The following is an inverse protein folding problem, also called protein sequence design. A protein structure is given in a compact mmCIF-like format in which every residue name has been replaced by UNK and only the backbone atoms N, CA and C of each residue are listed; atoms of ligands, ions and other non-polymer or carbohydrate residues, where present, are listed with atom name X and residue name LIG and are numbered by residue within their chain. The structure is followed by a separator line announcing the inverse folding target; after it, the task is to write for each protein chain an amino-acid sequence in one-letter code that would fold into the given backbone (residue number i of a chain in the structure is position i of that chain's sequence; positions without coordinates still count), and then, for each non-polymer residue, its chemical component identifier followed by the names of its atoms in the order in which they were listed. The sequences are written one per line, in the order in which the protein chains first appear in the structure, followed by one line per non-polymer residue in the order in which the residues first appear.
data_IF_146742231947
#
_entry.id   IF_146742231947
#
_cell.length_a   1.000
_cell.length_b   1.000
_cell.length_c   1.000
_cell.angle_alpha   90.00
_cell.angle_beta   90.00
_cell.angle_gamma   90.00
#
_symmetry.space_group_name_H-M   'P 1'
#
loop_
_entity.id
_entity.type
_entity.pdbx_description
1 polymer ?
#
# COMPACT_ATOMS: atom_id res chain seq x y z
N UNK A 1 26.91 -20.42 3.75
CA UNK A 1 25.94 -20.72 4.19
C UNK A 1 24.29 -20.76 2.93
N UNK A 2 23.27 -21.92 3.05
CA UNK A 2 22.53 -21.58 2.09
C UNK A 2 21.83 -20.92 2.47
N UNK A 3 21.06 -19.60 2.21
CA UNK A 3 19.72 -19.18 2.93
C UNK A 3 18.89 -19.67 1.89
N UNK A 4 18.26 -20.69 2.39
CA UNK A 4 17.11 -21.14 1.70
C UNK A 4 15.50 -20.98 2.38
N UNK A 5 15.91 -20.35 2.81
CA UNK A 5 14.47 -19.91 4.13
C UNK A 5 14.12 -18.77 4.78
N UNK A 6 14.78 -17.93 4.96
CA UNK A 6 14.31 -16.14 4.99
C UNK A 6 14.16 -15.56 4.05
N UNK A 7 12.24 -15.02 4.15
CA UNK A 7 11.46 -14.63 2.74
C UNK A 7 11.71 -13.09 3.22
N UNK A 8 11.90 -12.93 5.02
CA UNK A 8 12.07 -11.24 5.26
C UNK A 8 12.25 -11.38 6.81
N UNK A 9 12.96 -10.53 6.81
CA UNK A 9 13.31 -10.13 8.34
C UNK A 9 12.84 -8.50 8.60
N UNK A 10 12.22 -8.47 10.01
CA UNK A 10 11.88 -7.14 10.30
C UNK A 10 12.42 -6.44 11.79
N UNK A 11 12.98 -5.59 11.30
CA UNK A 11 13.80 -4.87 12.53
C UNK A 11 12.37 -3.95 12.69
N UNK A 12 12.15 -3.86 14.21
CA UNK A 12 11.45 -3.20 15.50
C UNK A 12 12.16 -2.06 16.33
N UNK A 13 11.87 -0.93 16.56
CA UNK A 13 12.69 -0.28 17.22
C UNK A 13 12.02 1.47 16.53
N UNK A 14 12.93 2.37 17.35
CA UNK A 14 12.76 3.81 17.64
C UNK A 14 13.50 4.05 15.97
N UNK A 15 12.06 5.02 15.34
CA UNK A 15 12.51 5.43 14.16
C UNK A 15 14.47 5.68 13.55
N UNK A 16 15.06 6.70 14.36
CA UNK A 16 16.18 7.18 14.07
C UNK A 16 17.27 6.36 14.12
N UNK A 17 16.88 5.00 14.95
CA UNK A 17 17.64 3.87 15.41
C UNK A 17 17.53 3.01 14.29
N UNK A 18 16.56 3.17 13.67
CA UNK A 18 16.31 2.29 12.30
C UNK A 18 16.75 2.80 10.99
N UNK A 19 16.64 4.05 10.92
CA UNK A 19 17.17 5.04 9.70
C UNK A 19 18.58 4.96 9.91
N UNK A 20 19.75 4.81 11.01
CA UNK A 20 20.83 4.69 11.21
C UNK A 20 21.17 3.06 10.63
N UNK A 21 20.17 2.12 11.26
CA UNK A 21 20.42 0.89 11.02
C UNK A 21 20.32 0.85 9.34
N UNK A 22 18.79 1.23 8.95
CA UNK A 22 18.56 1.07 7.08
C UNK A 22 19.94 1.65 6.58
N UNK A 23 20.79 2.88 6.73
CA UNK A 23 21.84 3.29 6.14
C UNK A 23 23.40 1.97 6.04
N UNK A 24 23.51 1.60 7.60
CA UNK A 24 24.37 0.61 7.34
C UNK A 24 24.10 -0.53 6.82
N UNK A 25 22.48 -1.23 6.96
CA UNK A 25 22.82 -2.28 6.07
C UNK A 25 22.23 -2.11 4.57
N UNK A 26 22.17 -0.88 3.95
CA UNK A 26 22.65 -0.38 2.71
C UNK A 26 23.71 -0.37 2.09
N UNK A 27 24.78 -0.02 2.88
CA UNK A 27 26.31 0.00 2.86
C UNK A 27 26.73 -1.34 2.70
N UNK A 28 26.05 -2.14 3.76
CA UNK A 28 26.61 -3.75 4.05
C UNK A 28 26.37 -4.85 2.58
N UNK A 29 25.35 -4.32 2.39
CA UNK A 29 24.14 -5.31 1.90
C UNK A 29 24.12 -4.60 0.04
N UNK A 30 24.50 -3.28 -0.23
CA UNK A 30 24.01 -3.02 -1.69
C UNK A 30 22.86 -3.45 -1.92
N UNK A 31 22.52 -3.64 -3.27
CA UNK A 31 21.75 -4.13 -4.42
C UNK A 31 20.98 -5.48 -3.74
N UNK A 32 21.81 -5.93 -3.00
CA UNK A 32 21.46 -7.56 -2.79
C UNK A 32 19.93 -7.38 -1.92
N UNK A 33 19.48 -6.91 -1.28
CA UNK A 33 18.30 -6.73 -0.81
C UNK A 33 17.29 -5.38 -1.01
N UNK A 34 15.76 -5.87 -0.74
CA UNK A 34 15.51 -4.76 -0.72
C UNK A 34 15.22 -3.93 0.98
N UNK A 35 15.45 -2.86 0.99
CA UNK A 35 15.04 -2.26 1.95
C UNK A 35 14.02 -1.19 2.30
N UNK A 36 12.82 -1.15 3.10
CA UNK A 36 11.63 -0.88 3.19
C UNK A 36 11.13 -0.75 4.35
N UNK A 37 10.48 0.77 4.66
CA UNK A 37 9.93 0.97 6.11
C UNK A 37 8.09 0.61 5.67
N UNK A 38 7.47 -0.22 6.33
CA UNK A 38 6.28 -0.63 6.88
C UNK A 38 5.27 0.45 7.38
N UNK A 39 6.28 0.29 8.86
CA UNK A 39 5.57 1.44 9.77
C UNK A 39 6.86 2.66 10.26
N UNK A 40 6.35 3.77 10.81
CA UNK A 40 7.59 4.63 11.43
C UNK A 40 9.10 4.12 12.51
N UNK A 41 8.29 2.32 12.86
CA UNK A 41 9.10 1.88 14.07
C UNK A 41 9.42 0.24 13.01
N UNK A 42 9.42 -0.14 12.29
CA UNK A 42 9.06 -1.00 11.45
C UNK A 42 10.19 -0.87 10.18
N UNK A 43 11.56 -1.38 10.24
CA UNK A 43 12.15 -1.63 8.53
C UNK A 43 12.47 -3.10 8.44
N UNK A 44 12.10 -2.77 6.98
CA UNK A 44 11.92 -4.82 6.48
C UNK A 44 13.14 -4.66 5.86
N UNK A 45 13.81 -5.82 5.69
CA UNK A 45 14.62 -6.46 4.17
C UNK A 45 13.93 -7.83 3.85
N UNK A 46 14.31 -7.24 3.07
CA UNK A 46 13.07 -8.57 1.73
C UNK A 46 14.77 -9.21 0.77
N UNK A 47 14.20 -9.96 0.09
CA UNK A 47 14.72 -10.88 -1.14
C UNK A 47 14.74 -9.23 -2.58
N UNK A 48 15.80 -9.28 -3.16
CA UNK A 48 15.73 -8.66 -4.66
C UNK A 48 14.54 -8.74 -5.11
N UNK A 49 14.26 -8.02 -5.64
CA UNK A 49 12.47 -8.30 -6.50
C UNK A 49 11.31 -8.61 -5.65
N UNK A 50 11.40 -8.74 -4.10
CA UNK A 50 10.52 -9.32 -3.58
C UNK A 50 9.64 -7.93 -2.54
N UNK A 51 8.79 -7.23 -3.68
CA UNK A 51 7.84 -6.42 -2.90
C UNK A 51 6.40 -6.53 -3.53
N UNK A 52 5.35 -5.62 -2.96
CA UNK A 52 3.58 -5.83 -3.35
C UNK A 52 3.64 -5.79 -4.35
N UNK A 53 4.47 -4.86 -5.41
CA UNK A 53 4.05 -4.42 -6.79
C UNK A 53 4.42 -5.58 -7.76
N UNK A 54 5.43 -6.35 -7.28
CA UNK A 54 5.87 -7.49 -7.71
C UNK A 54 4.75 -8.99 -7.56
N UNK A 55 4.15 -8.84 -6.37
CA UNK A 55 3.53 -9.67 -5.82
C UNK A 55 2.29 -10.03 -6.62
N UNK A 56 1.50 -8.17 -6.61
CA UNK A 56 0.79 -8.13 -7.62
C UNK A 56 0.87 -8.26 -9.29
N UNK A 57 1.71 -8.38 -9.37
CA UNK A 57 1.78 -8.60 -11.30
C UNK A 57 1.73 -9.71 -11.14
N UNK A 58 2.45 -10.86 -10.03
CA UNK A 58 2.76 -12.15 -10.82
C UNK A 58 0.59 -12.38 -10.50
N UNK A 59 0.04 -12.13 -9.48
CA UNK A 59 -1.06 -12.62 -9.17
C UNK A 59 -1.95 -12.17 -10.23
N UNK A 60 -2.14 -10.80 -10.97
CA UNK A 60 -3.07 -10.65 -11.89
C UNK A 60 -2.34 -11.26 -13.49
N UNK A 61 -1.27 -12.00 -13.32
CA UNK A 61 -1.05 -12.56 -14.75
C UNK A 61 -1.37 -13.96 -14.45
N UNK A 62 -1.79 -14.47 -13.17
CA UNK A 62 -2.12 -15.81 -13.14
C UNK A 62 -4.05 -15.56 -13.03
N UNK A 63 -4.78 -14.45 -13.25
CA UNK A 63 -5.69 -14.37 -13.00
C UNK A 63 -6.87 -13.71 -14.74
N UNK A 64 -5.12 -13.55 -15.55
CA UNK A 64 -5.17 -13.34 -16.58
C UNK A 64 -6.28 -11.92 -16.49
N UNK A 65 -5.81 -10.90 -15.91
CA UNK A 65 -5.65 -9.56 -15.55
C UNK A 65 -4.52 -8.50 -15.49
N UNK A 66 -4.26 -7.40 -16.01
CA UNK A 66 -3.35 -6.25 -15.67
C UNK A 66 -3.14 -5.66 -14.85
N UNK A 67 -2.39 -4.95 -13.86
CA UNK A 67 -2.06 -3.84 -13.10
C UNK A 67 -3.44 -2.56 -13.48
N UNK A 68 -3.69 -2.32 -14.93
CA UNK A 68 -4.27 -1.30 -14.68
C UNK A 68 -6.04 -1.80 -14.85
N UNK A 69 -5.98 -2.97 -14.20
CA UNK A 69 -7.63 -3.44 -13.57
C UNK A 69 -7.35 -3.41 -12.51
N UNK A 70 -6.47 -2.82 -11.74
CA UNK A 70 -6.35 -3.47 -10.47
C UNK A 70 -6.70 -1.29 -9.94
N UNK A 71 -7.27 -1.78 -8.67
CA UNK A 71 -6.90 -0.60 -7.37
C UNK A 71 -6.39 -0.99 -6.30
N UNK A 72 -5.71 -0.28 -5.76
CA UNK A 72 -4.62 -0.03 -4.41
C UNK A 72 -4.84 0.91 -3.38
N UNK A 73 -4.87 0.55 -1.79
CA UNK A 73 -4.76 1.81 -1.34
C UNK A 73 -3.51 1.29 -0.27
N UNK A 74 -2.91 2.53 0.22
CA UNK A 74 -1.78 2.28 0.87
C UNK A 74 -1.09 3.50 1.75
N UNK A 75 -0.47 3.65 2.44
CA UNK A 75 -0.01 4.71 3.59
C UNK A 75 1.79 4.44 4.05
N UNK A 76 2.18 3.16 3.62
CA UNK A 76 3.61 3.19 4.02
C UNK A 76 4.40 3.06 2.92
N UNK A 77 5.93 3.14 3.21
CA UNK A 77 7.00 2.94 1.79
C UNK A 77 7.11 1.74 1.38
N UNK A 78 6.55 0.28 2.29
CA UNK A 78 6.59 -1.02 1.22
C UNK A 78 5.15 -0.76 -0.20
N UNK A 79 4.46 0.04 0.22
CA UNK A 79 2.97 0.49 -0.98
C UNK A 79 3.44 1.00 -2.12
N UNK A 80 4.65 1.26 -1.81
CA UNK A 80 4.83 2.67 -3.12
C UNK A 80 5.12 1.82 -4.39
N UNK A 81 5.94 1.01 -4.70
CA UNK A 81 5.82 0.19 -5.60
C UNK A 81 4.34 -0.66 -6.29
N UNK A 82 3.40 -0.81 -5.08
CA UNK A 82 2.15 -1.20 -5.83
C UNK A 82 1.12 0.16 -5.89
N UNK A 83 0.82 0.78 -5.23
CA UNK A 83 0.38 2.11 -5.87
C UNK A 83 0.85 2.68 -6.55
N UNK A 84 1.81 2.95 -6.90
CA UNK A 84 2.72 3.47 -8.74
C UNK A 84 2.51 2.97 -9.66
N UNK A 85 2.00 1.31 -9.85
CA UNK A 85 1.99 0.39 -10.70
C UNK A 85 0.35 0.11 -11.56
N UNK A 86 -0.65 0.15 -10.32
CA UNK A 86 -1.65 0.17 -10.76
C UNK A 86 -2.72 1.17 -10.98
N UNK A 87 -3.70 0.60 -11.59
CA UNK A 87 -4.46 1.91 -12.67
C UNK A 87 -4.96 2.53 -11.94
N UNK A 88 -5.58 2.43 -10.33
CA UNK A 88 -5.85 3.48 -9.42
C UNK A 88 -5.63 2.98 -8.50
N UNK A 89 -4.52 3.83 -7.87
CA UNK A 89 -3.86 3.84 -6.82
C UNK A 89 -4.31 5.33 -5.50
N UNK A 90 -4.53 4.92 -4.64
CA UNK A 90 -5.02 5.69 -3.72
C UNK A 90 -4.00 6.17 -2.15
N UNK A 91 -3.57 7.15 -1.59
CA UNK A 91 -2.75 7.16 -0.46
C UNK A 91 -3.40 7.45 0.83
N UNK A 92 -3.70 6.93 1.58
CA UNK A 92 -4.26 7.56 3.01
C UNK A 92 -4.22 8.50 3.62
N UNK A 93 -4.98 8.97 4.54
CA UNK A 93 -5.39 10.21 4.85
C UNK A 93 -3.61 10.21 6.44
N UNK A 94 -3.43 9.05 6.72
CA UNK A 94 -1.99 8.88 7.56
C UNK A 94 -0.75 8.49 7.73
N UNK A 95 -0.58 8.67 5.64
CA UNK A 95 0.27 8.09 5.05
C UNK A 95 1.87 8.74 5.75
N UNK A 96 2.59 7.67 5.65
CA UNK A 96 4.10 8.77 5.65
C UNK A 96 4.24 9.95 4.81
N UNK A 97 4.86 10.68 4.91
CA UNK A 97 5.12 11.92 4.34
C UNK A 97 5.79 11.14 2.84
N UNK A 98 6.96 10.46 3.19
CA UNK A 98 7.88 9.98 2.45
C UNK A 98 6.98 9.34 1.09
N UNK A 99 6.36 8.95 1.68
CA UNK A 99 5.41 7.98 0.35
C UNK A 99 4.56 8.90 -0.41
N UNK A 100 3.70 10.54 -0.27
CA UNK A 100 3.22 11.44 -0.38
C UNK A 100 3.88 12.02 -1.27
N UNK A 101 5.55 12.36 -0.93
CA UNK A 101 6.36 13.17 -1.81
C UNK A 101 6.56 12.22 -2.77
N UNK A 102 6.90 10.72 -2.97
CA UNK A 102 7.33 9.88 -4.17
C UNK A 102 6.25 9.91 -4.72
N UNK A 103 5.04 9.85 -4.57
CA UNK A 103 3.42 9.30 -5.57
C UNK A 103 2.77 10.74 -5.12
N UNK A 104 3.35 12.08 -5.93
CA UNK A 104 2.79 12.98 -5.35
C UNK A 104 1.23 13.35 -6.86
N UNK A 105 1.55 12.49 -7.27
CA UNK A 105 0.09 12.62 -8.45
C UNK A 105 -1.29 11.65 -8.09
N UNK A 106 -0.72 10.91 -6.82
CA UNK A 106 -1.81 9.97 -6.44
C UNK A 106 -3.15 10.94 -5.18
N UNK A 107 -4.01 10.65 -5.68
CA UNK A 107 -5.59 11.43 -5.01
C UNK A 107 -5.27 10.90 -3.82
N UNK A 108 -5.47 11.90 -2.51
CA UNK A 108 -5.47 11.35 -0.94
C UNK A 108 -6.53 11.15 -0.66
N UNK A 109 -7.03 9.52 0.18
CA UNK A 109 -8.29 10.00 0.70
C UNK A 109 -8.31 10.26 2.34
N UNK A 110 -9.35 10.14 3.05
CA UNK A 110 -9.49 10.44 4.55
C UNK A 110 -8.07 9.24 5.13
N UNK A 111 -8.61 9.38 6.59
CA UNK A 111 -7.44 8.27 7.51
C UNK A 111 -8.21 6.99 7.93
N UNK A 112 -7.23 6.23 7.91
CA UNK A 112 -7.59 4.63 8.27
C UNK A 112 -8.39 4.59 9.29
N UNK A 113 -8.22 5.05 10.27
CA UNK A 113 -9.05 5.45 11.37
C UNK A 113 -10.50 5.59 11.48
N UNK A 114 -11.14 6.23 9.92
CA UNK A 114 -12.04 6.67 9.51
C UNK A 114 -12.91 5.99 8.58
N UNK A 115 -12.20 4.80 8.56
CA UNK A 115 -12.92 3.75 7.55
C UNK A 115 -12.57 4.33 6.05
N UNK A 116 -12.06 4.99 5.60
CA UNK A 116 -11.19 5.76 4.41
C UNK A 116 -11.81 4.66 3.12
N UNK A 117 -11.25 3.61 3.39
CA UNK A 117 -11.16 2.51 2.30
C UNK A 117 -12.55 2.25 2.10
N UNK A 118 -13.51 2.04 3.01
CA UNK A 118 -14.83 1.56 3.31
C UNK A 118 -15.71 2.93 2.37
N UNK A 119 -15.41 4.53 2.83
CA UNK A 119 -15.96 5.34 2.43
C UNK A 119 -15.94 5.60 0.86
N UNK A 120 -15.09 5.35 0.68
CA UNK A 120 -14.03 5.68 -1.14
C UNK A 120 -14.89 4.37 -1.85
N UNK A 121 -14.73 3.21 -1.38
CA UNK A 121 -15.26 2.66 -2.16
C UNK A 121 -16.60 2.44 -2.29
N UNK A 122 -17.64 2.81 -1.15
CA UNK A 122 -19.08 2.87 -1.02
C UNK A 122 -19.64 3.88 -2.22
N UNK A 123 -18.23 5.26 -2.24
CA UNK A 123 -18.58 6.17 -3.13
C UNK A 123 -18.48 5.92 -4.25
N UNK A 124 -17.32 4.68 -4.90
CA UNK A 124 -16.77 4.28 -5.97
C UNK A 124 -18.22 3.39 -6.81
N UNK A 125 -19.11 2.74 -5.67
CA UNK A 125 -19.90 1.70 -6.57
C UNK A 125 -21.35 2.42 -6.92
N UNK A 126 -21.49 3.30 -6.07
CA UNK A 126 -23.08 4.22 -5.90
C UNK A 126 -22.87 5.36 -6.66
N UNK A 127 -21.75 5.97 -6.69
CA UNK A 127 -21.48 7.33 -7.75
C UNK A 127 -19.95 7.38 -8.38
N UNK A 128 -20.15 6.47 -9.21
CA UNK A 128 -18.41 6.74 -9.59
C UNK A 128 -18.42 7.69 -10.81
N UNK A 129 -19.04 8.76 -11.15
CA UNK A 129 -18.57 9.89 -11.97
C UNK A 129 -18.77 11.29 -11.06
N UNK A 130 -18.93 10.62 -9.71
CA UNK A 130 -18.77 12.17 -9.08
C UNK A 130 -17.16 12.32 -8.54
N UNK A 131 -16.98 13.21 -8.07
CA UNK A 131 -15.68 13.18 -7.25
C UNK A 131 -16.02 12.81 -5.81
N UNK A 132 -15.16 12.02 -5.65
CA UNK A 132 -14.99 12.07 -3.76
C UNK A 132 -14.88 12.78 -2.76
N UNK A 133 -14.86 13.28 -1.83
CA UNK A 133 -14.64 14.14 -0.76
C UNK A 133 -14.49 13.14 0.88
N UNK A 134 -13.42 13.39 1.19
CA UNK A 134 -13.43 12.44 2.48
C UNK A 134 -13.88 13.44 3.78
N UNK A 135 -14.38 14.25 3.43
CA UNK A 135 -14.85 15.21 4.36
C UNK A 135 -16.42 15.37 4.59
N UNK A 136 -17.30 14.58 3.21
CA UNK A 136 -18.83 14.75 3.12
C UNK A 136 -19.34 13.68 3.66
N UNK A 137 -20.33 13.99 4.72
CA UNK A 137 -21.08 13.06 5.24
C UNK A 137 -21.52 12.21 4.41
N UNK A 138 -21.36 10.52 4.22
CA UNK A 138 -22.44 9.96 2.89
C UNK A 138 -23.17 10.25 3.96
N UNK A 139 -24.79 10.46 2.62
CA UNK A 139 -26.03 10.31 3.61
C UNK A 139 -26.00 8.47 3.89
N UNK A 140 -26.82 9.13 5.82
CA UNK A 140 -27.03 7.83 6.84
C UNK A 140 -28.32 6.77 5.66
N UNK A 141 -27.95 5.77 5.00
CA UNK A 141 -28.79 4.97 4.38
C UNK A 141 -28.07 3.63 3.75
N UNK A 142 -28.23 2.88 4.94
CA UNK A 142 -28.55 1.31 4.35
C UNK A 142 -27.17 0.50 4.27
N UNK A 143 -26.51 -0.40 4.91
CA UNK A 143 -25.43 -1.65 4.42
C UNK A 143 -24.00 -1.35 5.52
N UNK A 144 -24.10 -2.35 6.55
CA UNK A 144 -23.18 -2.79 6.94
C UNK A 144 -22.52 -3.70 6.45
N UNK A 145 -21.63 -3.63 5.45
CA UNK A 145 -20.44 -4.28 4.67
C UNK A 145 -20.05 -5.39 5.63
N UNK A 146 -20.20 -7.23 5.68
CA UNK A 146 -20.02 -7.75 7.12
C UNK A 146 -18.20 -7.57 6.75
N UNK A 147 -17.71 -7.24 8.44
CA UNK A 147 -16.16 -8.06 8.20
C UNK A 147 -14.83 -7.50 7.31
N UNK A 148 -14.23 -6.31 7.32
CA UNK A 148 -13.52 -6.30 6.92
C UNK A 148 -12.42 -5.71 7.77
N UNK A 149 -11.37 -6.82 8.21
CA UNK A 149 -10.36 -6.07 9.38
C UNK A 149 -9.14 -5.65 8.41
N UNK A 150 -8.76 -4.94 9.02
CA UNK A 150 -7.50 -4.26 8.32
C UNK A 150 -6.08 -4.98 7.86
N UNK A 151 -5.82 -5.57 6.43
CA UNK A 151 -4.40 -5.41 6.08
C UNK A 151 -5.13 -5.13 4.29
N UNK A 152 -3.73 -4.37 3.93
CA UNK A 152 -3.60 -3.66 2.58
C UNK A 152 -4.50 -3.92 1.48
N UNK A 153 -5.37 -3.06 1.05
CA UNK A 153 -6.25 -3.52 -0.23
C UNK A 153 -5.68 -3.22 -1.41
N UNK A 154 -5.99 -4.81 -2.02
CA UNK A 154 -6.37 -4.25 -3.89
C UNK A 154 -7.52 -4.96 -4.20
N UNK A 155 -8.18 -4.22 -4.72
CA UNK A 155 -9.26 -4.88 -5.80
C UNK A 155 -9.12 -4.98 -7.27
N UNK A 156 -9.68 -5.88 -7.84
CA UNK A 156 -9.54 -6.23 -8.57
C UNK A 156 -10.70 -6.28 -9.71
N UNK A 157 -10.59 -4.86 -10.37
CA UNK A 157 -12.06 -3.83 -11.22
C UNK A 157 -11.64 -4.47 -12.47
N UNK A 158 -12.55 -5.51 -12.83
CA UNK A 158 -12.68 -5.84 -14.20
C UNK A 158 -13.57 -4.68 -15.43
N UNK A 159 -12.84 -3.84 -16.00
CA UNK A 159 -14.09 -3.09 -16.64
C UNK A 159 -14.81 -2.59 -16.76
N UNK A 160 -14.85 -1.39 -15.41
CA UNK A 160 -16.28 -0.97 -15.26
C UNK A 160 -16.61 0.49 -16.16
#
# INVERSE_FOLDING_TARGET
MPLGSVTKICFCGDHDDLTRLQIQLHEALGERAHLCFSATDCLEVLPVGCNKGAALTVLTQHLGLSLRDCMAFGDAMNDREMLGSVGSGFIMGNAMPQLRAELPHLPVIGHCRNQAVSHYLTHWLDYPHLPYSPNNEIPSSTGQLPGFFCVEFVILCRGV
#
